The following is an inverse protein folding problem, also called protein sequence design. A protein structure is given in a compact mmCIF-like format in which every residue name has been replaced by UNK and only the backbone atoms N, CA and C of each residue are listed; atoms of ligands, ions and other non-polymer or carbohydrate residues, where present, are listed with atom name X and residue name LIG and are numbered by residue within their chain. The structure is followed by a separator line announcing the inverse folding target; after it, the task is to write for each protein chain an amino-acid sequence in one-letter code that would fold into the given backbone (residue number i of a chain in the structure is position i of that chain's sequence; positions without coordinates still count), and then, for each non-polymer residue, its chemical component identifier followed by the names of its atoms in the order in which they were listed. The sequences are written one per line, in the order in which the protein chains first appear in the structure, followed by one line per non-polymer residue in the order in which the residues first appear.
data_IF_205555686373
#
_entry.id   IF_205555686373
#
_cell.length_a   1.000
_cell.length_b   1.000
_cell.length_c   1.000
_cell.angle_alpha   90.00
_cell.angle_beta   90.00
_cell.angle_gamma   90.00
#
_symmetry.space_group_name_H-M   'P 1'
#
loop_
_entity.id
_entity.type
_entity.pdbx_description
1 polymer ?
#
# COMPACT_ATOMS: atom_id res chain seq x y z
N UNK A 1 19.29 -27.44 -21.85
CA UNK A 1 19.00 -27.80 -19.92
C UNK A 1 19.27 -26.72 -20.00
N UNK A 2 18.89 -25.93 -19.81
CA UNK A 2 19.36 -24.19 -18.87
C UNK A 2 18.94 -24.74 -17.81
N UNK A 3 19.66 -24.89 -16.69
CA UNK A 3 20.05 -24.52 -15.48
C UNK A 3 19.11 -23.33 -14.74
N UNK A 4 18.24 -22.80 -14.32
CA UNK A 4 17.71 -21.85 -13.75
C UNK A 4 18.43 -21.00 -12.84
N UNK A 5 19.24 -20.00 -12.75
CA UNK A 5 20.61 -19.63 -11.97
C UNK A 5 19.67 -19.20 -10.79
N UNK A 6 20.02 -20.16 -9.83
CA UNK A 6 19.45 -20.17 -8.63
C UNK A 6 20.20 -19.03 -7.49
N UNK A 7 20.78 -18.18 -8.12
CA UNK A 7 21.39 -17.24 -7.91
C UNK A 7 21.11 -16.03 -6.77
N UNK A 8 19.64 -15.94 -6.88
CA UNK A 8 18.93 -14.82 -6.15
C UNK A 8 18.18 -14.93 -4.67
N UNK A 9 17.96 -16.48 -4.19
CA UNK A 9 17.26 -16.38 -3.27
C UNK A 9 17.90 -17.22 -1.94
N UNK A 10 18.20 -16.18 -0.89
CA UNK A 10 18.63 -16.28 0.48
C UNK A 10 17.85 -17.05 1.11
N UNK A 11 17.84 -17.88 2.34
CA UNK A 11 17.47 -18.58 2.83
C UNK A 11 16.71 -18.59 3.73
N UNK A 12 16.72 -16.93 4.00
CA UNK A 12 16.01 -16.28 5.18
C UNK A 12 14.74 -15.68 4.36
N UNK A 13 15.09 -15.01 2.80
CA UNK A 13 14.08 -14.72 2.35
C UNK A 13 12.81 -15.84 2.02
N UNK A 14 13.24 -16.95 1.85
CA UNK A 14 12.08 -18.29 1.48
C UNK A 14 11.30 -18.21 2.74
N UNK A 15 12.36 -18.61 3.99
CA UNK A 15 11.80 -18.46 5.47
C UNK A 15 10.70 -17.39 5.99
N UNK A 16 10.62 -16.09 4.86
CA UNK A 16 9.95 -14.80 5.42
C UNK A 16 8.68 -15.13 4.43
N UNK A 17 8.54 -16.22 3.36
CA UNK A 17 7.67 -15.84 2.27
C UNK A 17 6.62 -17.04 2.61
N UNK A 18 7.27 -18.07 3.51
CA UNK A 18 6.54 -19.28 3.90
C UNK A 18 5.45 -18.80 5.31
N UNK A 19 6.38 -17.91 6.23
CA UNK A 19 5.43 -17.63 7.63
C UNK A 19 4.35 -16.56 6.89
N UNK A 20 5.10 -15.48 5.87
CA UNK A 20 3.92 -14.46 5.42
C UNK A 20 2.66 -15.12 4.65
N UNK A 21 2.67 -16.21 4.44
CA UNK A 21 1.82 -17.38 3.24
C UNK A 21 0.76 -17.73 4.69
N UNK A 22 1.12 -18.10 5.34
CA UNK A 22 0.62 -18.97 6.96
C UNK A 22 0.00 -17.62 7.41
N UNK A 23 0.76 -16.82 7.68
CA UNK A 23 0.07 -15.45 8.23
C UNK A 23 -1.03 -14.86 7.31
N UNK A 24 -1.27 -14.74 6.34
CA UNK A 24 -1.85 -13.93 5.08
C UNK A 24 -3.63 -15.25 5.01
N UNK A 25 -3.27 -17.04 5.21
CA UNK A 25 -4.23 -17.43 5.31
C UNK A 25 -4.93 -17.88 6.54
N UNK A 26 -4.65 -17.26 7.81
CA UNK A 26 -4.82 -16.36 9.11
C UNK A 26 -5.56 -15.21 9.07
N UNK A 27 -5.10 -14.72 7.83
CA UNK A 27 -5.99 -12.78 7.82
C UNK A 27 -5.06 -11.88 7.85
N UNK A 28 -3.52 -12.43 8.33
CA UNK A 28 -2.36 -10.99 8.48
C UNK A 28 -2.72 -9.79 7.47
N UNK A 29 -3.51 -8.66 7.51
CA UNK A 29 -3.12 -7.83 6.26
C UNK A 29 -1.84 -7.75 6.30
N UNK A 30 -0.57 -7.16 6.97
CA UNK A 30 0.75 -6.98 6.64
C UNK A 30 1.36 -7.90 6.27
N UNK A 31 1.34 -9.37 6.15
CA UNK A 31 1.19 -10.32 5.21
C UNK A 31 0.80 -10.53 4.08
N UNK A 32 -0.01 -10.37 4.10
CA UNK A 32 -1.01 -9.98 2.44
C UNK A 32 -0.06 -8.49 1.70
N UNK A 33 0.32 -7.60 2.15
CA UNK A 33 1.53 -6.29 2.35
C UNK A 33 2.76 -7.22 1.73
N UNK A 34 3.42 -7.89 2.32
CA UNK A 34 4.89 -7.92 2.56
C UNK A 34 4.90 -9.21 0.77
N UNK A 35 3.39 -10.11 1.01
CA UNK A 35 3.54 -11.17 -0.04
C UNK A 35 3.13 -10.56 -1.33
N UNK A 36 2.37 -9.57 -1.50
CA UNK A 36 2.31 -8.31 -2.20
C UNK A 36 3.54 -7.92 -3.17
N UNK A 37 4.85 -7.46 -1.91
CA UNK A 37 5.34 -6.24 -2.17
C UNK A 37 6.63 -7.46 -3.05
N UNK A 38 7.05 -8.52 -2.49
CA UNK A 38 7.90 -9.56 -2.82
C UNK A 38 7.32 -10.21 -3.92
N UNK A 39 6.16 -10.93 -4.45
CA UNK A 39 5.50 -11.17 -5.70
C UNK A 39 5.83 -10.27 -6.77
N UNK A 40 5.83 -8.82 -6.42
CA UNK A 40 5.80 -7.51 -7.39
C UNK A 40 7.40 -7.39 -7.82
N UNK A 41 8.26 -7.45 -7.24
CA UNK A 41 9.94 -7.66 -6.80
C UNK A 41 10.60 -8.52 -7.60
N UNK A 42 10.01 -10.24 -7.22
CA UNK A 42 11.04 -11.40 -7.20
C UNK A 42 11.57 -11.76 -5.68
N UNK A 43 11.32 -10.70 -4.79
CA UNK A 43 12.19 -11.09 -3.81
C UNK A 43 11.97 -11.84 -2.71
N UNK A 44 12.61 -12.88 -2.66
CA UNK A 44 12.30 -14.27 -2.33
C UNK A 44 11.72 -15.31 -3.04
N UNK A 45 10.80 -14.84 -4.14
CA UNK A 45 9.67 -15.84 -4.58
C UNK A 45 10.43 -15.25 -6.22
N UNK A 46 9.68 -16.08 -7.02
CA UNK A 46 9.86 -15.64 -8.10
C UNK A 46 8.80 -14.83 -8.63
N UNK A 47 8.73 -13.33 -9.26
CA UNK A 47 8.19 -12.76 -9.85
C UNK A 47 6.74 -12.84 -10.30
N UNK A 48 5.74 -12.49 -9.94
CA UNK A 48 4.11 -12.89 -10.40
C UNK A 48 3.47 -11.38 -9.70
N UNK A 49 3.71 -10.15 -10.71
CA UNK A 49 2.27 -9.24 -10.84
C UNK A 49 1.37 -9.91 -10.65
N UNK A 50 0.45 -10.55 -11.21
CA UNK A 50 -0.97 -10.29 -11.01
C UNK A 50 -1.15 -10.97 -9.66
N UNK A 51 0.01 -11.97 -8.70
CA UNK A 51 -0.54 -12.69 -7.83
C UNK A 51 -0.12 -11.49 -7.08
N UNK A 52 1.06 -10.60 -6.90
CA UNK A 52 1.57 -9.43 -6.06
C UNK A 52 -0.28 -8.71 -5.91
N UNK A 53 -0.76 -7.68 -7.03
CA UNK A 53 -1.93 -7.43 -7.04
C UNK A 53 -2.89 -8.05 -5.98
N UNK A 54 -2.97 -9.21 -6.28
CA UNK A 54 -4.24 -9.69 -5.38
C UNK A 54 -3.86 -9.92 -4.12
N UNK A 55 -2.82 -10.04 -3.94
CA UNK A 55 -2.50 -9.89 -1.91
C UNK A 55 -2.16 -8.28 -1.50
N UNK A 56 -2.21 -7.67 -2.56
CA UNK A 56 -2.24 -5.92 -2.15
C UNK A 56 -3.73 -5.41 -2.09
N UNK A 57 -4.68 -6.08 -3.04
CA UNK A 57 -6.07 -5.45 -2.94
C UNK A 57 -6.52 -6.09 -1.83
N UNK A 58 -6.47 -7.91 -1.62
CA UNK A 58 -6.94 -8.22 -0.07
C UNK A 58 -6.47 -7.10 0.92
N UNK A 59 -5.04 -6.72 1.47
CA UNK A 59 -4.61 -5.83 2.40
C UNK A 59 -5.46 -4.81 2.13
N UNK A 60 -5.31 -4.13 1.40
CA UNK A 60 -5.95 -2.91 0.55
C UNK A 60 -7.95 -2.76 0.84
N UNK A 61 -8.50 -3.38 0.77
CA UNK A 61 -9.80 -4.15 1.27
C UNK A 61 -9.88 -3.94 2.63
N UNK A 62 -9.31 -4.30 3.36
CA UNK A 62 -8.93 -4.47 4.83
C UNK A 62 -8.52 -3.22 5.37
N UNK A 63 -7.98 -2.27 4.86
CA UNK A 63 -7.68 -0.60 4.96
C UNK A 63 -6.23 -0.69 5.20
N UNK A 64 -5.19 -1.37 4.82
CA UNK A 64 -3.74 -1.13 4.19
C UNK A 64 -3.39 -0.17 3.63
N UNK A 65 -3.26 1.08 4.32
CA UNK A 65 -2.63 1.94 3.37
C UNK A 65 -1.53 2.12 2.25
N UNK A 66 -0.90 0.89 2.84
CA UNK A 66 0.61 1.14 2.01
C UNK A 66 0.16 0.26 0.93
N UNK A 67 -0.78 -0.83 1.06
CA UNK A 67 -1.32 -1.58 -0.34
C UNK A 67 -1.96 -1.30 -1.35
N UNK A 68 -3.08 -0.26 -0.76
CA UNK A 68 -3.53 0.74 -1.62
C UNK A 68 -2.79 1.74 -2.52
N UNK A 69 -1.68 2.11 -1.64
CA UNK A 69 -0.26 3.47 -2.33
C UNK A 69 0.44 2.02 -3.61
N UNK A 70 0.65 1.05 -3.03
CA UNK A 70 1.34 0.34 -4.44
C UNK A 70 0.49 -0.01 -5.34
N UNK A 71 -1.15 -0.50 -5.16
CA UNK A 71 -2.41 -0.50 -6.66
C UNK A 71 -2.11 0.80 -6.85
N UNK A 72 -1.67 2.00 -6.56
CA UNK A 72 -1.73 3.53 -7.07
C UNK A 72 -0.42 3.29 -8.18
N UNK A 73 0.84 2.80 -7.31
CA UNK A 73 2.28 2.91 -8.19
C UNK A 73 1.56 1.84 -9.53
N UNK A 74 1.13 0.59 -9.13
CA UNK A 74 1.33 -0.20 -10.18
C UNK A 74 0.47 0.56 -11.54
N UNK A 75 -0.77 0.98 -11.07
CA UNK A 75 -1.80 1.81 -12.56
C UNK A 75 -0.97 2.46 -12.82
N UNK A 76 -0.20 3.72 -11.76
CA UNK A 76 0.51 4.41 -12.85
C UNK A 76 1.61 4.27 -13.38
N UNK A 77 2.17 3.08 -13.22
CA UNK A 77 3.32 2.54 -14.29
C UNK A 77 2.66 2.01 -15.41
N UNK A 78 1.46 1.37 -15.22
CA UNK A 78 0.90 0.70 -16.50
C UNK A 78 0.26 2.23 -17.32
N UNK A 79 0.53 3.71 -17.14
CA UNK A 79 0.13 4.31 -17.54
C UNK A 79 -1.89 4.95 -17.09
N UNK A 80 -2.16 4.12 -16.56
CA UNK A 80 -3.56 4.58 -16.04
C UNK A 80 -3.17 5.38 -14.23
N UNK A 81 -3.06 6.55 -15.12
CA UNK A 81 -2.84 8.08 -14.24
C UNK A 81 -4.36 7.98 -13.47
N UNK A 82 -5.56 8.14 -14.05
CA UNK A 82 -6.75 8.20 -13.51
C UNK A 82 -6.88 7.53 -12.25
N UNK A 83 -6.57 6.12 -12.77
CA UNK A 83 -6.76 4.59 -11.36
C UNK A 83 -6.04 5.22 -10.28
N UNK A 84 -4.56 5.53 -10.82
CA UNK A 84 -3.42 5.08 -9.83
C UNK A 84 -4.07 6.75 -8.88
N UNK A 85 -4.60 7.95 -9.42
CA UNK A 85 -5.02 9.18 -8.73
C UNK A 85 -6.04 8.80 -7.37
N UNK A 86 -7.29 7.71 -8.09
CA UNK A 86 -8.30 7.33 -7.22
C UNK A 86 -7.62 6.36 -6.16
N UNK A 87 -6.62 5.08 -6.36
CA UNK A 87 -5.78 4.49 -5.34
C UNK A 87 -5.38 5.20 -4.13
N UNK A 88 -4.83 6.15 -4.81
CA UNK A 88 -3.67 7.26 -3.76
C UNK A 88 -4.61 8.03 -2.83
N UNK A 89 -5.96 8.68 -3.73
CA UNK A 89 -7.15 9.70 -2.60
C UNK A 89 -7.34 8.70 -1.62
N UNK A 90 -8.08 7.50 -1.85
CA UNK A 90 -8.57 6.56 -0.95
C UNK A 90 -7.18 6.56 0.37
N UNK A 91 -6.02 5.90 -0.36
CA UNK A 91 -5.21 6.08 0.57
C UNK A 91 -4.65 6.95 1.67
N UNK A 92 -4.80 8.29 0.77
CA UNK A 92 -4.61 9.60 1.19
C UNK A 92 -5.44 10.09 2.57
N UNK A 93 -6.99 9.95 2.09
CA UNK A 93 -8.05 9.69 3.15
C UNK A 93 -7.68 9.14 4.31
N UNK A 94 -7.14 7.73 4.41
CA UNK A 94 -6.74 7.11 5.37
C UNK A 94 -5.84 7.48 6.06
N UNK A 95 -4.87 8.79 5.87
CA UNK A 95 -4.19 9.66 6.82
C UNK A 95 -2.43 8.93 6.17
N UNK A 96 -2.32 8.52 4.79
CA UNK A 96 -1.04 7.77 4.06
C UNK A 96 -0.70 9.25 3.53
N UNK A 97 0.55 9.42 3.90
CA UNK A 97 1.59 10.90 3.61
C UNK A 97 1.89 10.77 2.16
N UNK A 98 2.59 9.48 1.67
CA UNK A 98 3.00 9.49 0.73
C UNK A 98 2.07 8.91 -0.66
N UNK A 99 0.93 8.76 -0.34
CA UNK A 99 -0.33 9.08 -1.39
C UNK A 99 -0.47 10.78 -1.55
N UNK A 100 -0.89 11.19 -0.57
CA UNK A 100 -1.24 12.72 -0.76
C UNK A 100 0.36 13.19 -1.61
N UNK A 101 1.29 13.36 -1.24
CA UNK A 101 2.60 13.66 -2.29
C UNK A 101 2.20 13.03 -3.47
N UNK A 102 2.40 11.87 -3.60
CA UNK A 102 1.98 10.98 -5.16
C UNK A 102 0.69 12.08 -5.30
N UNK A 103 -0.42 12.38 -5.17
CA UNK A 103 -1.40 12.88 -6.03
C UNK A 103 -0.87 14.68 -6.24
N UNK A 104 -0.14 15.12 -5.40
CA UNK A 104 0.16 16.46 -5.59
C UNK A 104 1.32 16.37 -6.73
N UNK A 105 2.32 15.58 -6.94
CA UNK A 105 3.26 15.10 -8.23
C UNK A 105 2.21 14.95 -9.12
N UNK A 106 1.11 14.36 -9.18
CA UNK A 106 0.00 14.03 -10.07
C UNK A 106 -0.90 15.19 -10.87
N UNK A 107 -0.59 16.46 -9.95
CA UNK A 107 -1.42 17.19 -10.06
C UNK A 107 -0.39 18.17 -10.84
N UNK A 108 0.57 18.58 -10.47
CA UNK A 108 2.09 19.59 -10.97
C UNK A 108 2.51 18.90 -12.46
N UNK A 109 2.06 17.20 -12.32
CA UNK A 109 2.25 17.05 -13.95
C UNK A 109 0.90 17.29 -14.88
N UNK A 110 -0.05 18.01 -14.17
CA UNK A 110 -1.30 17.70 -15.25
C UNK A 110 -1.81 16.66 -15.39
N UNK A 111 -1.60 15.25 -14.69
CA UNK A 111 -2.62 13.90 -14.66
C UNK A 111 -4.23 13.93 -13.25
N UNK A 112 -3.40 14.67 -12.35
CA UNK A 112 -4.49 14.69 -11.31
C UNK A 112 -4.98 16.43 -11.43
N UNK A 113 -6.30 16.94 -10.86
CA UNK A 113 -6.99 17.98 -10.82
C UNK A 113 -6.48 18.94 -9.76
N UNK A 114 -6.65 20.17 -9.96
CA UNK A 114 -7.12 20.95 -8.75
C UNK A 114 -7.92 20.64 -7.65
N UNK A 115 -9.36 20.21 -7.98
CA UNK A 115 -10.27 19.28 -7.01
C UNK A 115 -9.80 18.29 -6.47
N UNK A 116 -9.06 17.40 -7.23
CA UNK A 116 -8.29 15.85 -6.72
C UNK A 116 -7.29 16.19 -5.39
N UNK A 117 -6.77 17.16 -5.49
CA UNK A 117 -5.87 17.48 -5.27
C UNK A 117 -6.11 18.26 -3.99
N UNK A 118 -7.18 19.02 -3.23
CA UNK A 118 -7.94 19.62 -2.76
C UNK A 118 -8.52 18.92 -1.74
N UNK A 119 -9.12 17.80 -2.36
CA UNK A 119 -9.68 16.78 -1.93
C UNK A 119 -9.19 15.81 -0.97
N UNK A 120 -8.00 15.41 -1.86
CA UNK A 120 -6.59 14.49 -0.95
C UNK A 120 -5.94 15.43 0.41
N UNK A 121 -6.26 16.46 0.47
CA UNK A 121 -5.29 17.53 1.93
C UNK A 121 -6.35 17.35 2.42
N UNK A 122 -7.90 17.79 2.41
CA UNK A 122 -8.67 17.66 3.12
C UNK A 122 -8.84 16.35 3.95
N UNK A 123 -8.79 15.39 2.92
CA UNK A 123 -9.35 14.09 3.72
C UNK A 123 -7.94 13.65 4.47
N UNK A 124 -6.86 13.81 4.36
CA UNK A 124 -5.79 13.52 4.75
C UNK A 124 -5.24 14.20 5.78
N UNK A 125 -6.16 15.50 6.29
CA UNK A 125 -6.41 16.43 7.10
C UNK A 125 -6.87 16.07 8.26
N UNK A 126 -8.61 16.03 7.74
CA UNK A 126 -9.15 15.35 8.88
C UNK A 126 -8.83 13.47 9.55
N UNK A 127 -8.44 12.94 8.66
CA UNK A 127 -7.94 11.21 9.13
C UNK A 127 -6.61 11.72 10.45
N UNK A 128 -5.75 12.68 10.22
CA UNK A 128 -4.96 13.36 10.97
C UNK A 128 -5.39 14.21 12.49
N UNK A 129 -6.61 14.60 11.88
CA UNK A 129 -7.43 15.25 13.59
C UNK A 129 -8.38 14.13 14.09
N UNK A 130 -8.82 13.34 13.34
CA UNK A 130 -9.81 12.15 14.02
C UNK A 130 -8.67 10.82 14.88
N UNK A 131 -7.70 11.09 14.88
CA UNK A 131 -6.43 10.48 15.32
C UNK A 131 -5.64 11.36 16.69
N UNK A 132 -5.52 12.27 16.63
CA UNK A 132 -5.29 13.10 18.05
C UNK A 132 -6.57 13.81 18.47
N UNK A 133 -7.66 13.13 18.16
CA UNK A 133 -9.39 12.99 19.00
C UNK A 133 -9.13 11.42 20.20
N UNK A 134 -8.81 11.16 19.35
CA UNK A 134 -9.00 9.44 19.51
C UNK A 134 -8.11 9.43 20.96
N UNK A 135 -6.43 9.79 20.53
CA UNK A 135 -5.63 9.55 21.49
C UNK A 135 -5.83 10.32 22.96
N UNK A 136 -6.96 11.96 22.46
CA UNK A 136 -6.79 12.77 23.68
C UNK A 136 -8.14 12.08 24.30
N UNK A 137 -9.20 11.32 24.04
CA UNK A 137 -10.18 10.69 24.70
C UNK A 137 -9.33 9.56 25.08
N UNK A 138 -8.83 8.94 24.72
CA UNK A 138 -8.19 7.54 25.49
C UNK A 138 -7.06 8.02 26.54
N UNK A 139 -6.30 8.82 26.49
CA UNK A 139 -5.17 9.97 27.78
C UNK A 139 -6.28 10.26 28.88
N UNK A 140 -7.64 10.67 28.44
CA UNK A 140 -9.07 11.06 29.38
C UNK A 140 -9.21 9.98 30.24
N UNK A 141 -9.55 8.80 29.19
CA UNK A 141 -10.25 7.77 30.16
C UNK A 141 -9.08 7.07 31.25
N UNK A 142 -7.32 7.08 30.55
CA UNK A 142 -6.31 6.70 31.61
C UNK A 142 -6.48 7.22 32.82
N UNK A 143 -6.75 8.50 33.44
CA UNK A 143 -6.71 9.43 33.94
C UNK A 143 -5.51 9.75 34.20
N UNK A 144 -4.78 10.17 33.02
CA UNK A 144 -2.92 10.69 32.82
C UNK A 144 -3.80 12.34 32.57
#
# INVERSE_FOLDING_TARGET
MYVVDRGAFGPDNLRAIELWTEAAELGSVDAHSNLGASYYTGEGVEEDKPRAIRHWQEAAMKGHTGSRHNLGIFEFNKGDHELAVQHWMISAKMGYEMSLNAIKKMFMEGHATKAQYAEALRGYGDAVEEMKSHQREEAKRLGV
#
